data_IF_648637706868
#
_entry.id   IF_648637706868
#
_cell.length_a   1.000
_cell.length_b   1.000
_cell.length_c   1.000
_cell.angle_alpha   90.00
_cell.angle_beta   90.00
_cell.angle_gamma   90.00
#
_symmetry.space_group_name_H-M   'P 1'
#
loop_
_entity.id
_entity.type
_entity.pdbx_description
1 polymer ?
#
# COMPACT_ATOMS: atom_id res chain seq x y z
N UNK A 1 41.50 -30.88 30.92
CA UNK A 1 41.60 -30.82 29.28
C UNK A 1 41.51 -32.37 28.82
N UNK A 2 39.85 -32.53 28.36
CA UNK A 2 39.68 -33.77 27.72
C UNK A 2 38.70 -33.45 26.57
N UNK A 3 39.55 -34.03 25.46
CA UNK A 3 38.85 -33.68 24.27
C UNK A 3 37.55 -34.63 24.14
N UNK A 4 37.09 -34.39 24.01
CA UNK A 4 35.91 -35.34 23.71
C UNK A 4 35.81 -35.26 22.26
N UNK A 5 36.34 -36.68 21.45
CA UNK A 5 36.13 -36.84 19.81
C UNK A 5 34.86 -37.88 20.24
N UNK A 6 34.40 -36.80 19.64
CA UNK A 6 32.97 -37.05 18.30
C UNK A 6 33.00 -37.58 16.68
N UNK A 7 33.17 -38.90 16.87
CA UNK A 7 32.96 -39.80 15.57
C UNK A 7 31.66 -39.60 15.24
N UNK A 8 31.16 -38.94 14.41
CA UNK A 8 30.06 -39.96 13.78
C UNK A 8 30.03 -40.59 12.82
N UNK A 9 29.83 -41.78 13.40
CA UNK A 9 30.05 -43.02 12.64
C UNK A 9 28.41 -43.11 11.98
N UNK A 10 28.81 -43.15 10.54
CA UNK A 10 27.20 -43.33 9.32
C UNK A 10 27.23 -44.70 9.53
N UNK A 11 25.85 -44.78 10.42
CA UNK A 11 25.28 -45.80 11.05
C UNK A 11 24.34 -46.80 9.77
N UNK A 12 25.07 -47.73 9.25
CA UNK A 12 24.73 -49.03 7.85
C UNK A 12 24.11 -50.29 8.36
N UNK A 13 22.87 -50.26 8.58
CA UNK A 13 22.42 -51.01 9.32
C UNK A 13 22.48 -52.47 8.98
N UNK A 14 22.92 -53.41 9.44
CA UNK A 14 23.37 -54.73 9.51
C UNK A 14 22.15 -55.70 8.91
N UNK A 15 22.13 -56.39 8.00
CA UNK A 15 21.15 -57.24 7.39
C UNK A 15 19.95 -57.82 8.49
N UNK A 16 20.26 -58.09 9.41
CA UNK A 16 19.09 -58.06 10.25
C UNK A 16 18.10 -57.26 10.52
N UNK A 17 18.14 -55.70 10.08
CA UNK A 17 17.00 -55.16 10.58
C UNK A 17 16.27 -54.82 9.13
N UNK A 18 16.24 -55.34 8.16
CA UNK A 18 15.51 -55.26 7.21
C UNK A 18 13.98 -55.78 7.74
N UNK A 19 13.40 -56.24 8.59
CA UNK A 19 12.32 -56.82 8.83
C UNK A 19 11.53 -55.40 9.34
N UNK A 20 12.24 -54.70 9.96
CA UNK A 20 11.40 -53.12 10.50
C UNK A 20 11.19 -52.28 9.87
N UNK A 21 11.94 -52.09 8.59
CA UNK A 21 11.53 -50.62 7.99
C UNK A 21 10.48 -50.83 7.32
N UNK A 22 9.36 -49.66 7.38
CA UNK A 22 7.80 -49.52 6.92
C UNK A 22 8.34 -48.52 5.91
N UNK A 23 7.60 -48.69 4.95
CA UNK A 23 7.31 -47.72 3.82
C UNK A 23 5.46 -47.00 3.83
N UNK A 24 5.43 -45.65 3.92
CA UNK A 24 4.03 -45.09 3.74
C UNK A 24 3.94 -44.62 2.68
N UNK A 25 3.52 -44.70 1.47
CA UNK A 25 3.22 -43.84 0.51
C UNK A 25 1.79 -42.79 0.85
N UNK A 26 2.02 -41.42 0.44
CA UNK A 26 1.06 -40.35 0.78
C UNK A 26 0.13 -40.31 -0.31
N UNK A 27 -0.94 -40.04 -0.67
CA UNK A 27 -1.96 -39.93 -1.64
C UNK A 27 -1.66 -38.59 -2.59
N UNK A 28 -0.20 -38.41 -2.35
CA UNK A 28 0.08 -36.88 -2.71
C UNK A 28 1.33 -36.90 -3.74
N UNK A 29 0.56 -36.45 -4.95
CA UNK A 29 1.72 -36.43 -6.64
C UNK A 29 2.99 -35.51 -5.97
N UNK A 30 4.05 -36.12 -6.97
CA UNK A 30 5.11 -34.95 -6.88
C UNK A 30 4.63 -33.80 -7.66
N UNK A 31 3.99 -33.49 -8.85
CA UNK A 31 4.02 -32.67 -9.33
C UNK A 31 2.93 -31.32 -8.49
N UNK A 32 2.32 -32.06 -7.39
CA UNK A 32 1.38 -31.18 -6.80
C UNK A 32 2.21 -29.89 -6.12
N UNK A 33 1.66 -28.64 -5.92
CA UNK A 33 2.08 -27.47 -5.78
C UNK A 33 3.35 -27.61 -6.82
N UNK A 34 3.68 -27.34 -7.99
CA UNK A 34 4.77 -27.34 -8.64
C UNK A 34 5.12 -25.65 -8.61
N UNK A 35 4.78 -25.20 -8.00
CA UNK A 35 5.14 -23.35 -7.77
C UNK A 35 6.10 -23.32 -6.46
N UNK A 36 5.98 -24.54 -5.22
CA UNK A 36 6.54 -24.79 -4.10
C UNK A 36 7.81 -24.80 -4.31
N UNK A 37 9.20 -24.29 -4.09
CA UNK A 37 10.43 -24.45 -4.22
C UNK A 37 11.22 -24.82 -2.53
N UNK A 38 12.11 -24.15 -2.82
CA UNK A 38 13.31 -24.54 -1.34
C UNK A 38 12.26 -23.64 -0.15
N UNK A 39 12.69 -22.61 -0.85
CA UNK A 39 11.70 -21.28 0.09
C UNK A 39 10.19 -21.98 1.20
N UNK A 40 8.98 -22.41 0.41
CA UNK A 40 8.21 -22.57 0.51
C UNK A 40 8.13 -23.70 1.64
N UNK A 41 9.17 -24.69 1.06
CA UNK A 41 9.17 -26.35 1.85
C UNK A 41 10.10 -25.59 3.32
N UNK A 42 11.12 -24.71 2.96
CA UNK A 42 11.40 -24.31 4.36
C UNK A 42 10.78 -23.56 5.64
N UNK A 43 10.02 -22.63 4.66
CA UNK A 43 8.75 -22.26 5.63
C UNK A 43 7.78 -22.66 6.13
N UNK A 44 7.03 -23.65 5.62
CA UNK A 44 6.53 -25.41 6.14
C UNK A 44 7.00 -26.00 7.53
N UNK A 45 8.24 -26.08 7.46
CA UNK A 45 9.36 -27.09 8.43
C UNK A 45 9.21 -26.16 9.40
N UNK A 46 10.07 -24.98 9.29
CA UNK A 46 9.98 -23.29 10.01
C UNK A 46 9.02 -23.52 11.03
N UNK A 47 7.97 -22.92 10.41
CA UNK A 47 6.64 -22.55 10.77
C UNK A 47 6.39 -23.69 11.76
N UNK A 48 6.24 -24.59 11.33
CA UNK A 48 5.90 -26.00 12.82
C UNK A 48 6.42 -25.72 13.53
N UNK A 49 8.02 -25.81 13.90
CA UNK A 49 9.38 -25.50 14.95
C UNK A 49 8.90 -24.36 15.31
N UNK A 50 8.57 -22.88 14.48
CA UNK A 50 8.24 -22.02 15.53
C UNK A 50 6.84 -22.16 16.61
N UNK A 51 6.29 -23.00 15.83
CA UNK A 51 4.35 -23.17 16.48
C UNK A 51 4.91 -24.15 18.18
N UNK A 52 5.64 -25.22 17.67
CA UNK A 52 6.19 -25.92 18.88
C UNK A 52 6.85 -24.77 19.70
N UNK A 53 7.76 -24.19 19.08
CA UNK A 53 8.22 -22.70 20.41
C UNK A 53 7.01 -22.53 21.31
N UNK A 54 5.94 -21.58 20.47
CA UNK A 54 5.20 -21.03 21.35
C UNK A 54 4.81 -22.14 22.22
N UNK A 55 4.06 -23.07 21.80
CA UNK A 55 3.39 -24.45 22.59
C UNK A 55 4.38 -24.53 23.88
N UNK A 56 5.57 -23.81 24.06
CA UNK A 56 6.76 -24.37 25.18
C UNK A 56 6.64 -25.71 25.37
N UNK A 57 6.99 -26.55 24.29
CA UNK A 57 7.36 -27.91 24.32
C UNK A 57 8.69 -28.14 24.69
N UNK A 58 8.99 -27.26 25.42
CA UNK A 58 10.21 -27.61 25.87
C UNK A 58 11.39 -27.11 25.44
N UNK A 59 13.11 -27.06 25.36
CA UNK A 59 13.66 -26.36 24.19
C UNK A 59 13.78 -26.56 22.91
N UNK A 60 13.98 -25.76 22.59
CA UNK A 60 13.81 -25.25 20.80
C UNK A 60 15.19 -24.92 20.34
N UNK A 61 15.46 -25.72 19.27
CA UNK A 61 16.97 -25.24 18.59
C UNK A 61 17.16 -25.18 17.07
N UNK A 62 17.34 -24.42 16.68
CA UNK A 62 17.50 -24.11 14.80
C UNK A 62 18.75 -23.91 15.05
N UNK A 63 19.09 -24.71 13.70
CA UNK A 63 20.95 -24.49 14.09
C UNK A 63 21.38 -25.30 11.87
N UNK A 64 22.11 -24.41 11.37
CA UNK A 64 22.60 -24.48 10.11
C UNK A 64 24.19 -25.21 9.91
N UNK A 65 24.66 -26.47 9.57
CA UNK A 65 25.45 -27.38 10.00
C UNK A 65 26.13 -26.45 8.11
N UNK A 66 26.84 -25.49 8.48
CA UNK A 66 27.33 -25.70 6.85
C UNK A 66 28.54 -26.38 6.08
N UNK A 67 29.47 -27.28 7.21
CA UNK A 67 29.77 -28.57 6.94
C UNK A 67 28.85 -29.90 6.20
N UNK A 68 28.03 -30.04 7.06
CA UNK A 68 27.16 -30.72 6.59
C UNK A 68 25.60 -30.75 5.67
N UNK A 69 25.86 -29.24 4.85
CA UNK A 69 24.99 -28.37 4.43
C UNK A 69 23.29 -28.62 5.34
N UNK A 70 23.17 -28.64 6.32
CA UNK A 70 22.03 -29.48 7.20
C UNK A 70 21.35 -28.44 7.92
N UNK A 71 19.88 -27.87 7.80
CA UNK A 71 19.29 -27.17 8.58
C UNK A 71 18.84 -28.32 9.89
N UNK A 72 19.18 -28.07 11.05
CA UNK A 72 18.34 -28.78 12.06
C UNK A 72 17.38 -28.01 13.04
N UNK A 73 16.07 -28.70 13.25
CA UNK A 73 14.61 -27.95 14.03
C UNK A 73 14.92 -28.96 14.64
N UNK A 74 14.87 -28.81 15.93
CA UNK A 74 14.69 -29.43 16.89
C UNK A 74 13.58 -28.71 18.06
N UNK A 75 12.80 -29.60 18.68
CA UNK A 75 12.07 -29.26 19.73
C UNK A 75 11.80 -30.50 20.28
N UNK A 76 11.30 -30.65 22.08
CA UNK A 76 10.58 -31.90 22.59
C UNK A 76 9.70 -32.28 23.07
N UNK A 77 8.74 -31.63 21.91
CA UNK A 77 7.03 -32.28 21.64
C UNK A 77 7.24 -33.59 21.55
N UNK A 78 6.17 -34.46 20.94
CA UNK A 78 6.09 -35.56 20.25
C UNK A 78 5.50 -35.72 18.63
N UNK A 79 5.88 -36.78 17.89
CA UNK A 79 4.77 -36.78 17.23
C UNK A 79 4.93 -38.34 16.16
N UNK A 80 3.85 -38.70 16.09
CA UNK A 80 2.96 -40.25 15.48
C UNK A 80 3.12 -40.34 14.33
N UNK A 81 3.04 -41.21 14.08
CA UNK A 81 2.46 -41.50 12.47
C UNK A 81 1.29 -41.15 11.46
N UNK A 82 0.30 -40.57 12.59
CA UNK A 82 -0.66 -39.45 12.78
C UNK A 82 -0.28 -38.39 11.86
N UNK A 83 0.84 -37.97 11.85
CA UNK A 83 1.31 -36.54 11.40
C UNK A 83 1.12 -36.51 10.07
N UNK A 84 1.68 -37.65 9.50
CA UNK A 84 1.61 -38.16 8.20
C UNK A 84 -0.12 -38.53 7.10
N UNK A 85 -0.97 -38.37 7.90
CA UNK A 85 -2.22 -38.28 7.52
C UNK A 85 -2.90 -36.65 7.20
N UNK A 86 -3.16 -36.92 5.68
CA UNK A 86 -3.84 -35.57 5.49
C UNK A 86 -5.27 -35.04 6.21
N UNK A 87 -5.26 -34.39 6.58
CA UNK A 87 -6.24 -33.45 7.93
C UNK A 87 -5.89 -32.44 8.55
N UNK A 88 -6.81 -32.18 9.29
CA UNK A 88 -6.99 -30.97 10.30
C UNK A 88 -6.09 -31.34 10.85
N UNK A 89 -5.03 -30.30 12.11
CA UNK A 89 -3.61 -30.76 12.80
C UNK A 89 -4.44 -31.09 14.37
N UNK A 90 -3.74 -31.46 15.09
CA UNK A 90 -4.47 -31.84 16.70
C UNK A 90 -4.97 -30.42 17.52
N UNK A 91 -6.29 -30.86 17.76
CA UNK A 91 -7.27 -30.45 18.84
C UNK A 91 -6.38 -29.00 19.54
N UNK A 92 -5.36 -29.12 19.94
CA UNK A 92 -4.49 -28.31 20.46
C UNK A 92 -3.63 -27.64 19.77
N UNK A 93 -3.82 -27.51 18.63
CA UNK A 93 -2.85 -26.62 17.78
C UNK A 93 -4.08 -26.06 17.08
N UNK A 94 -5.25 -26.22 16.84
CA UNK A 94 -6.22 -25.82 16.45
C UNK A 94 -7.18 -25.40 17.09
N UNK A 95 -6.65 -24.75 18.56
CA UNK A 95 -7.29 -24.13 19.96
C UNK A 95 -6.54 -22.90 19.83
N UNK A 96 -4.90 -23.04 19.43
CA UNK A 96 -4.04 -22.10 19.72
C UNK A 96 -4.51 -21.13 18.75
N UNK A 97 -4.82 -19.76 18.80
CA UNK A 97 -4.75 -18.24 18.67
C UNK A 97 -3.47 -18.11 17.47
N UNK A 98 -2.38 -18.32 18.32
CA UNK A 98 -1.19 -17.74 18.05
C UNK A 98 -0.47 -18.63 16.56
N UNK A 99 -0.96 -20.34 16.74
CA UNK A 99 -0.58 -21.46 15.74
C UNK A 99 -0.71 -20.81 14.29
N UNK A 100 0.43 -21.04 13.63
CA UNK A 100 0.41 -20.58 12.23
C UNK A 100 -0.22 -21.57 10.98
N UNK A 101 0.44 -22.62 12.05
CA UNK A 101 -0.55 -24.18 10.76
C UNK A 101 -1.29 -24.72 10.92
N UNK A 102 -2.48 -24.16 10.30
CA UNK A 102 -3.47 -24.35 10.79
C UNK A 102 -4.20 -25.53 10.10
N UNK A 103 -3.58 -26.22 8.99
CA UNK A 103 -4.07 -26.71 7.28
C UNK A 103 -3.78 -28.53 8.33
N UNK A 104 -2.72 -28.37 9.10
CA UNK A 104 -2.18 -30.05 9.12
C UNK A 104 -1.05 -30.79 7.90
N UNK A 105 -1.05 -29.57 6.96
CA UNK A 105 -0.58 -30.48 5.98
C UNK A 105 1.31 -30.15 5.78
N UNK A 106 1.68 -29.02 6.35
CA UNK A 106 2.88 -28.08 6.58
C UNK A 106 3.96 -29.17 6.34
N UNK A 107 4.08 -30.27 7.40
CA UNK A 107 5.06 -31.56 7.04
C UNK A 107 5.58 -32.02 5.57
N UNK A 108 4.31 -32.61 5.45
CA UNK A 108 3.82 -33.26 4.06
C UNK A 108 4.08 -32.32 2.66
N UNK A 109 4.03 -31.16 2.77
CA UNK A 109 3.89 -30.08 1.14
C UNK A 109 5.06 -29.85 1.67
N UNK A 110 5.57 -29.24 2.61
CA UNK A 110 7.23 -28.97 2.73
C UNK A 110 7.79 -29.90 2.12
N UNK A 111 7.85 -31.21 2.75
CA UNK A 111 9.07 -32.28 2.30
C UNK A 111 9.04 -32.47 1.19
N UNK A 112 7.54 -32.81 0.36
CA UNK A 112 7.39 -32.63 -1.24
C UNK A 112 8.16 -31.67 -2.11
N UNK A 113 8.30 -30.65 -1.48
CA UNK A 113 8.91 -29.39 -2.17
C UNK A 113 10.24 -29.45 -2.21
N UNK A 114 10.88 -29.86 -1.13
CA UNK A 114 12.09 -29.71 -0.74
C UNK A 114 12.58 -30.99 -1.35
N UNK A 115 11.96 -32.58 -1.59
CA UNK A 115 12.65 -33.72 -2.00
C UNK A 115 12.73 -33.62 -3.35
N UNK A 116 11.66 -32.70 -4.00
CA UNK A 116 11.36 -32.79 -5.45
C UNK A 116 12.91 -31.35 -5.55
N UNK A 117 13.48 -30.24 -5.43
CA UNK A 117 14.33 -30.11 -5.52
C UNK A 117 15.55 -30.51 -5.29
N UNK A 118 15.78 -31.85 -5.01
CA UNK A 118 17.13 -32.74 -4.58
C UNK A 118 17.47 -32.91 -2.75
N UNK A 119 16.88 -32.32 -2.12
CA UNK A 119 17.22 -32.19 -0.60
C UNK A 119 16.73 -33.22 -0.05
N UNK A 120 17.52 -33.95 1.15
CA UNK A 120 17.02 -34.44 1.93
C UNK A 120 15.87 -33.98 2.97
N UNK A 121 15.11 -34.89 3.13
CA UNK A 121 14.53 -34.49 4.46
C UNK A 121 14.06 -35.95 4.98
N UNK A 122 14.50 -35.91 6.98
CA UNK A 122 14.73 -36.93 8.00
C UNK A 122 13.66 -36.17 9.29
N UNK A 123 12.64 -37.00 9.52
CA UNK A 123 12.39 -36.88 10.76
C UNK A 123 12.81 -37.68 11.77
N UNK A 124 13.16 -37.58 13.17
CA UNK A 124 13.58 -37.91 13.86
C UNK A 124 12.84 -37.95 15.49
N UNK A 125 12.29 -39.08 15.64
CA UNK A 125 11.00 -39.01 16.93
C UNK A 125 11.67 -39.94 17.89
N UNK A 126 11.61 -39.85 18.97
CA UNK A 126 12.05 -40.95 20.30
C UNK A 126 12.02 -42.44 19.83
N UNK A 127 11.35 -43.08 18.69
CA UNK A 127 11.57 -44.47 18.16
C UNK A 127 12.00 -44.93 16.78
N UNK A 128 11.42 -43.57 16.10
CA UNK A 128 11.63 -43.89 14.81
C UNK A 128 12.54 -42.59 13.97
N UNK A 129 13.17 -43.07 12.86
CA UNK A 129 13.59 -41.97 11.90
C UNK A 129 12.65 -42.13 10.58
N UNK A 130 12.13 -41.03 9.98
CA UNK A 130 10.94 -41.10 9.13
C UNK A 130 12.08 -40.51 7.86
N UNK A 131 12.14 -41.10 6.33
CA UNK A 131 13.17 -40.00 5.33
C UNK A 131 12.58 -40.27 4.38
N UNK A 132 12.00 -39.12 4.18
CA UNK A 132 11.54 -38.50 2.81
C UNK A 132 11.93 -38.74 1.03
N UNK A 133 10.93 -39.44 0.44
CA UNK A 133 11.37 -39.84 -0.59
C UNK A 133 10.46 -39.16 -1.77
N UNK A 134 10.64 -39.39 -3.14
CA UNK A 134 9.57 -39.49 -4.21
C UNK A 134 10.04 -40.58 -4.96
N UNK A 135 8.92 -41.65 -4.79
CA UNK A 135 9.07 -42.99 -5.47
C UNK A 135 8.01 -43.41 -6.08
N UNK A 136 7.58 -44.02 -7.56
CA UNK A 136 6.57 -44.71 -8.03
C UNK A 136 5.91 -45.85 -7.39
N UNK A 137 4.21 -45.98 -7.06
CA UNK A 137 3.36 -46.71 -6.35
C UNK A 137 2.40 -47.25 -7.46
N UNK A 138 2.91 -48.23 -7.12
CA UNK A 138 1.76 -49.71 -7.98
C UNK A 138 0.18 -49.52 -7.89
N UNK A 139 0.24 -48.95 -6.92
CA UNK A 139 -1.29 -48.81 -6.06
C UNK A 139 -2.56 -48.32 -6.63
N UNK A 140 -1.05 -46.89 -7.43
CA UNK A 140 -1.79 -45.59 -8.09
C UNK A 140 -1.04 -45.73 -9.44
N UNK A 141 -0.99 -46.70 -9.89
CA UNK A 141 -0.71 -46.93 -11.19
C UNK A 141 0.99 -46.29 -11.98
N UNK A 142 1.75 -46.56 -10.75
CA UNK A 142 3.50 -46.15 -10.91
C UNK A 142 3.44 -44.96 -11.01
N UNK A 143 2.31 -44.36 -10.27
CA UNK A 143 2.70 -42.91 -10.28
C UNK A 143 3.33 -42.00 -9.51
N UNK A 144 4.36 -41.40 -9.27
CA UNK A 144 5.46 -40.41 -8.11
C UNK A 144 4.85 -40.36 -7.33
N UNK A 145 5.16 -40.52 -6.41
CA UNK A 145 4.15 -39.91 -4.94
C UNK A 145 5.48 -39.73 -3.56
N UNK A 146 4.81 -38.79 -2.91
CA UNK A 146 6.08 -38.63 -1.49
C UNK A 146 5.49 -39.83 -0.93
N UNK A 147 6.64 -40.18 -0.52
CA UNK A 147 6.88 -41.89 0.30
C UNK A 147 8.11 -41.56 1.67
N UNK A 148 7.19 -41.95 2.46
CA UNK A 148 8.16 -41.85 3.84
C UNK A 148 8.65 -43.63 3.92
N UNK A 149 9.85 -43.57 3.90
CA UNK A 149 10.15 -44.85 4.23
C UNK A 149 11.19 -44.46 6.28
N UNK A 150 10.14 -45.77 7.17
CA UNK A 150 10.61 -44.96 8.55
C UNK A 150 11.65 -46.44 8.94
N UNK A 151 12.46 -46.07 9.87
CA UNK A 151 13.54 -47.10 10.45
C UNK A 151 13.32 -46.82 11.82
N UNK A 152 13.82 -47.54 12.79
CA UNK A 152 13.76 -47.99 14.09
C UNK A 152 15.16 -46.68 14.45
N UNK A 153 15.00 -46.17 15.65
CA UNK A 153 15.42 -44.99 15.60
C UNK A 153 15.73 -44.79 17.63
N UNK A 154 16.29 -43.99 18.03
CA UNK A 154 16.13 -43.84 19.54
C UNK A 154 16.53 -42.23 19.69
N UNK A 155 16.03 -41.41 20.34
CA UNK A 155 16.37 -40.01 20.01
C UNK A 155 15.62 -39.44 21.10
N UNK A 156 15.78 -37.84 21.57
CA UNK A 156 14.95 -37.23 22.03
C UNK A 156 14.22 -35.98 21.73
N UNK A 157 12.86 -35.87 21.94
CA UNK A 157 12.07 -35.10 21.09
C UNK A 157 11.78 -35.49 20.00
N UNK A 158 11.75 -33.93 19.03
CA UNK A 158 11.92 -33.84 17.71
C UNK A 158 12.73 -33.29 16.90
N UNK A 159 13.48 -33.82 15.94
CA UNK A 159 14.47 -33.57 15.18
C UNK A 159 13.99 -33.44 13.65
N UNK A 160 13.92 -32.67 13.23
CA UNK A 160 13.56 -32.26 11.56
C UNK A 160 14.77 -31.84 11.15
N UNK A 161 15.82 -32.64 10.30
CA UNK A 161 16.65 -32.10 9.52
C UNK A 161 16.59 -31.70 7.36
N UNK A 162 16.96 -30.77 7.08
CA UNK A 162 17.49 -31.05 5.23
C UNK A 162 18.67 -30.61 5.34
N UNK A 163 18.96 -31.88 4.69
CA UNK A 163 20.17 -32.18 4.14
C UNK A 163 20.35 -31.85 3.02
N UNK A 164 21.62 -31.53 2.32
CA UNK A 164 21.87 -30.68 1.20
C UNK A 164 21.78 -29.57 0.77
N UNK A 165 21.41 -28.72 1.84
CA UNK A 165 20.48 -27.35 1.99
C UNK A 165 22.20 -26.56 1.42
N UNK A 166 22.26 -25.62 0.50
CA UNK A 166 23.23 -24.91 0.44
C UNK A 166 22.64 -23.34 1.51
N UNK A 167 24.30 -22.85 1.67
CA UNK A 167 24.04 -22.02 2.80
C UNK A 167 23.38 -20.34 2.05
N UNK A 168 23.06 -20.20 0.93
CA UNK A 168 22.63 -19.10 0.49
C UNK A 168 21.35 -19.18 0.13
N UNK A 169 20.52 -20.47 0.03
CA UNK A 169 19.29 -20.89 -0.40
C UNK A 169 18.60 -20.81 1.56
N UNK A 170 19.85 -20.98 2.56
CA UNK A 170 19.17 -21.15 3.90
C UNK A 170 19.48 -19.19 4.53
N UNK A 171 20.24 -18.63 3.65
CA UNK A 171 20.54 -17.26 4.14
C UNK A 171 19.38 -16.38 3.52
N UNK A 172 18.90 -16.97 2.44
CA UNK A 172 17.62 -15.97 1.75
C UNK A 172 15.89 -16.46 2.58
N UNK A 173 16.16 -18.14 2.48
CA UNK A 173 14.76 -18.35 3.64
C UNK A 173 14.86 -17.62 4.67
N UNK A 174 15.97 -17.60 5.80
CA UNK A 174 15.90 -17.34 6.78
C UNK A 174 15.65 -15.63 7.19
N UNK A 175 16.12 -14.91 6.11
CA UNK A 175 15.62 -13.27 5.82
C UNK A 175 14.26 -13.02 5.67
N UNK A 176 13.15 -13.91 5.48
CA UNK A 176 11.71 -13.90 4.98
C UNK A 176 10.94 -14.65 6.49
N UNK A 177 12.18 -14.30 7.69
CA UNK A 177 11.35 -14.77 8.86
C UNK A 177 11.77 -13.48 10.40
N UNK A 178 10.96 -12.88 10.65
CA UNK A 178 11.05 -11.45 11.46
C UNK A 178 11.51 -12.14 12.83
N UNK A 179 11.50 -13.41 13.13
CA UNK A 179 11.97 -13.61 14.40
C UNK A 179 13.28 -13.95 14.35
N UNK A 180 13.99 -14.36 13.05
CA UNK A 180 15.44 -14.52 13.49
C UNK A 180 16.34 -13.07 12.68
N UNK A 181 15.50 -12.27 12.66
CA UNK A 181 16.24 -10.58 12.75
C UNK A 181 16.56 -10.25 14.53
N UNK A 182 17.81 -10.18 14.57
CA UNK A 182 18.34 -9.82 16.04
C UNK A 182 17.68 -8.16 16.51
N UNK A 183 17.27 -7.30 15.59
CA UNK A 183 16.85 -5.72 15.27
C UNK A 183 15.96 -5.79 14.36
N UNK A 184 14.26 -5.69 14.44
CA UNK A 184 13.94 -5.42 13.69
C UNK A 184 13.59 -4.24 13.57
N UNK A 185 13.82 -3.43 14.60
CA UNK A 185 13.99 -1.45 14.25
C UNK A 185 12.71 -0.68 15.05
N UNK A 186 12.36 0.09 14.93
CA UNK A 186 11.43 0.74 15.41
C UNK A 186 9.76 0.12 14.76
N UNK A 187 8.77 -0.58 16.45
CA UNK A 187 7.56 -0.61 16.13
C UNK A 187 6.79 -0.40 16.53
N UNK A 188 4.96 -0.07 16.28
CA UNK A 188 4.49 0.35 17.13
C UNK A 188 3.10 -0.76 16.73
N UNK A 189 2.98 -1.50 17.81
CA UNK A 189 1.85 -2.53 18.60
C UNK A 189 0.73 -1.92 18.46
N UNK A 190 -0.29 -3.07 17.53
CA UNK A 190 -1.68 -2.21 17.61
C UNK A 190 -2.55 -3.37 17.67
N UNK A 191 -3.90 -3.29 17.22
CA UNK A 191 -4.74 -4.93 17.69
C UNK A 191 -4.60 -5.57 16.11
N UNK A 192 -4.13 -5.49 15.01
CA UNK A 192 -4.15 -6.08 14.33
C UNK A 192 -2.68 -7.24 14.09
N UNK A 193 -1.48 -6.38 15.05
CA UNK A 193 -0.07 -6.54 14.47
C UNK A 193 0.63 -5.12 14.94
N UNK A 194 1.61 -5.72 14.75
CA UNK A 194 2.95 -4.61 14.69
C UNK A 194 3.33 -4.01 13.60
N UNK A 195 2.74 -2.38 13.21
CA UNK A 195 3.48 -1.37 12.15
C UNK A 195 5.24 -1.62 12.39
N UNK A 196 5.86 -1.89 11.36
CA UNK A 196 7.56 -1.67 10.85
C UNK A 196 7.77 -0.23 10.08
N UNK A 197 9.19 0.19 11.38
CA UNK A 197 8.82 1.65 10.53
C UNK A 197 9.93 2.06 10.02
N UNK A 198 11.31 1.10 10.36
CA UNK A 198 12.39 1.12 9.46
C UNK A 198 12.35 0.52 7.95
N UNK A 199 12.85 1.52 6.97
CA UNK A 199 12.40 2.40 5.78
C UNK A 199 12.94 0.63 4.96
N UNK A 200 14.00 -0.34 5.78
CA UNK A 200 14.07 -1.68 5.00
C UNK A 200 12.92 -2.77 4.86
N UNK A 201 11.58 -2.34 6.06
CA UNK A 201 10.57 -3.39 5.84
C UNK A 201 9.61 -2.90 5.14
N UNK A 202 9.75 -1.60 4.58
CA UNK A 202 8.75 -0.68 3.53
C UNK A 202 8.37 -1.23 2.43
N UNK A 203 7.00 -1.60 2.60
CA UNK A 203 6.27 -2.58 1.51
C UNK A 203 6.54 -4.04 1.33
N UNK A 204 6.37 -4.51 2.85
CA UNK A 204 6.66 -5.72 3.15
C UNK A 204 5.74 -6.10 3.84
N UNK A 205 5.24 -7.09 4.18
CA UNK A 205 3.93 -7.69 4.64
C UNK A 205 4.45 -9.25 5.47
N UNK A 206 3.96 -9.11 6.60
CA UNK A 206 4.39 -10.44 7.21
C UNK A 206 3.27 -10.73 7.90
N UNK A 207 2.96 -12.15 8.37
CA UNK A 207 1.75 -12.97 8.97
C UNK A 207 2.55 -13.90 10.06
N UNK A 208 2.47 -13.24 11.52
CA UNK A 208 2.78 -13.67 12.65
C UNK A 208 4.80 -14.06 12.05
N UNK A 209 4.98 -13.15 12.08
CA UNK A 209 6.71 -13.46 11.92
C UNK A 209 7.13 -13.95 10.60
N UNK A 210 6.44 -14.03 9.69
CA UNK A 210 6.95 -14.94 8.48
C UNK A 210 6.13 -14.30 7.11
N UNK A 211 7.43 -14.02 5.89
CA UNK A 211 7.06 -13.12 5.16
C UNK A 211 5.65 -13.66 3.91
N UNK A 212 4.91 -12.79 3.42
CA UNK A 212 4.19 -12.94 3.05
C UNK A 212 4.25 -12.66 1.15
N UNK A 213 4.16 -11.25 1.21
CA UNK A 213 4.15 -10.77 -0.05
C UNK A 213 5.23 -9.24 0.50
N UNK A 214 5.86 -8.86 -1.02
CA UNK A 214 6.34 -7.34 -1.08
C UNK A 214 4.98 -6.94 -2.30
N UNK A 215 4.50 -5.49 -1.37
CA UNK A 215 4.41 -4.76 -1.94
C UNK A 215 4.27 -3.60 -2.68
N UNK A 216 5.99 -3.76 -2.30
CA UNK A 216 6.98 -2.20 -2.79
C UNK A 216 6.51 -1.08 -2.64
N UNK A 217 6.38 -0.17 -3.42
CA UNK A 217 5.71 1.14 -3.28
C UNK A 217 4.72 1.78 -2.78
N UNK A 218 3.69 0.68 -3.03
CA UNK A 218 2.72 0.78 -2.66
C UNK A 218 1.76 1.24 -1.33
N UNK A 219 2.85 0.34 -0.77
CA UNK A 219 2.78 0.89 0.90
C UNK A 219 3.69 1.59 1.33
N UNK A 220 3.74 2.53 2.78
CA UNK A 220 4.62 3.73 2.89
C UNK A 220 5.59 2.85 4.12
N UNK A 221 4.60 1.83 4.63
CA UNK A 221 5.54 1.10 6.06
C UNK A 221 5.53 -0.30 5.23
N UNK A 222 6.07 -1.16 6.61
CA UNK A 222 5.50 -2.64 6.60
C UNK A 222 4.88 -3.08 7.57
N UNK A 223 4.51 -4.21 7.55
CA UNK A 223 3.21 -4.82 8.41
C UNK A 223 3.46 -5.76 8.74
N UNK A 224 3.53 -6.33 9.82
CA UNK A 224 3.64 -8.11 10.90
C UNK A 224 1.69 -8.28 11.43
N UNK A 225 1.61 -8.75 10.50
CA UNK A 225 -0.09 -9.32 11.28
C UNK A 225 -0.14 -10.55 11.89
N UNK A 226 -1.00 -10.15 12.91
CA UNK A 226 -0.88 -11.47 14.31
C UNK A 226 -2.60 -12.20 13.47
N UNK A 227 -3.64 -10.95 13.32
CA UNK A 227 -4.56 -11.86 13.58
C UNK A 227 -5.24 -11.61 11.80
N UNK A 228 -4.39 -11.82 10.83
CA UNK A 228 -4.71 -12.38 9.22
C UNK A 228 -4.98 -13.21 9.29
N UNK A 229 -6.30 -13.32 8.31
CA UNK A 229 -6.38 -14.87 8.21
C UNK A 229 -5.38 -14.86 6.17
N UNK A 230 -4.94 -16.07 6.11
CA UNK A 230 -4.24 -16.48 5.19
C UNK A 230 -5.10 -17.86 4.18
N UNK A 231 -4.96 -17.57 2.82
CA UNK A 231 -5.42 -18.65 2.27
C UNK A 231 -4.67 -19.91 2.61
N UNK A 232 -4.49 -20.93 1.64
CA UNK A 232 -4.30 -22.16 1.76
C UNK A 232 -2.96 -22.18 0.69
N UNK A 233 -2.55 -20.99 0.04
CA UNK A 233 -1.42 -20.23 -0.16
C UNK A 233 -0.50 -19.99 0.13
N UNK A 234 -1.15 -19.89 1.48
CA UNK A 234 -0.14 -18.74 2.42
C UNK A 234 -0.27 -16.98 1.92
N UNK A 235 -1.13 -16.83 0.94
CA UNK A 235 -1.65 -14.98 0.62
C UNK A 235 -2.32 -14.67 1.63
N UNK A 236 -2.31 -13.22 1.38
CA UNK A 236 -3.63 -12.88 1.69
C UNK A 236 -4.94 -12.91 1.21
N UNK A 237 -6.07 -13.25 2.09
CA UNK A 237 -7.48 -13.91 1.55
C UNK A 237 -7.64 -12.75 1.05
N UNK A 238 -7.51 -10.98 0.91
CA UNK A 238 -8.48 -10.19 0.78
C UNK A 238 -7.30 -8.85 1.25
N UNK A 239 -6.99 -8.29 -0.49
CA UNK A 239 -6.36 -7.29 -0.05
C UNK A 239 -7.00 -5.80 -0.10
N UNK A 240 -8.38 -5.87 0.15
CA UNK A 240 -9.16 -4.69 1.12
C UNK A 240 -9.25 -4.88 2.46
N UNK A 241 -8.80 -6.04 3.25
CA UNK A 241 -8.52 -6.61 4.61
C UNK A 241 -6.95 -6.33 4.90
N UNK A 242 -6.07 -6.28 3.78
CA UNK A 242 -4.87 -5.44 3.85
C UNK A 242 -5.11 -3.99 4.00
N UNK A 243 -5.62 -3.44 2.78
CA UNK A 243 -5.50 -1.76 3.29
C UNK A 243 -6.22 -1.27 4.39
N UNK A 244 -7.77 -1.90 4.59
CA UNK A 244 -8.21 -1.60 6.25
C UNK A 244 -7.33 -1.84 7.24
N UNK A 245 -6.87 -2.58 7.42
CA UNK A 245 -6.07 -2.73 9.02
C UNK A 245 -4.79 -2.39 8.86
N UNK A 246 -4.23 -2.19 7.70
CA UNK A 246 -3.01 -1.57 7.59
C UNK A 246 -3.51 0.33 7.86
N UNK A 247 -4.10 0.42 7.34
CA UNK A 247 -5.10 1.62 7.78
C UNK A 247 -4.93 2.40 8.90
N UNK A 248 -5.54 1.38 9.53
CA UNK A 248 -5.92 0.94 11.34
C UNK A 248 -4.75 1.38 11.65
N UNK A 249 -3.80 0.61 11.69
CA UNK A 249 -2.07 1.08 12.52
C UNK A 249 -1.49 1.84 11.70
N UNK A 250 -1.52 2.71 11.04
CA UNK A 250 -0.96 3.45 10.36
C UNK A 250 -1.44 4.83 11.38
N UNK A 251 -3.04 4.80 11.07
CA UNK A 251 -3.72 5.77 11.78
C UNK A 251 -3.20 6.47 13.74
N UNK A 252 -3.32 4.72 14.37
CA UNK A 252 -2.64 4.48 15.42
C UNK A 252 -1.39 4.98 16.04
N UNK A 253 -0.01 4.63 14.93
CA UNK A 253 1.15 5.26 14.55
C UNK A 253 0.76 6.57 14.88
N UNK A 254 -0.24 7.31 14.18
CA UNK A 254 0.06 9.08 14.26
C UNK A 254 -0.86 9.16 15.53
N UNK A 255 -1.94 8.50 16.33
CA UNK A 255 -1.97 8.71 16.97
C UNK A 255 -0.81 8.91 18.23
N UNK A 256 -0.29 7.71 18.33
CA UNK A 256 0.97 7.51 19.81
C UNK A 256 1.94 8.50 19.41
N UNK A 257 2.52 9.12 18.22
CA UNK A 257 3.22 10.27 17.34
C UNK A 257 4.25 9.35 16.99
N UNK A 258 4.66 8.13 16.90
CA UNK A 258 5.41 7.43 16.35
C UNK A 258 5.62 7.55 14.73
N UNK A 259 4.40 7.73 13.91
CA UNK A 259 4.26 8.44 12.95
C UNK A 259 3.75 9.91 12.77
N UNK A 260 4.67 10.62 12.33
CA UNK A 260 4.62 12.29 12.39
C UNK A 260 2.99 12.64 11.58
N UNK A 261 2.38 13.42 11.94
CA UNK A 261 1.29 13.80 10.69
C UNK A 261 1.77 14.45 9.17
N UNK A 262 3.25 14.66 9.68
CA UNK A 262 3.73 15.51 7.84
C UNK A 262 3.84 13.94 7.19
N UNK A 263 4.88 12.77 7.89
CA UNK A 263 5.07 11.58 7.21
C UNK A 263 3.60 10.83 7.09
N UNK A 264 2.60 10.76 7.66
CA UNK A 264 0.89 10.43 7.23
C UNK A 264 0.80 11.17 5.71
N UNK A 265 0.85 11.99 5.88
CA UNK A 265 0.27 13.36 4.68
C UNK A 265 0.76 13.02 3.76
N UNK A 266 2.61 12.83 3.54
CA UNK A 266 3.02 12.65 2.35
C UNK A 266 2.65 10.96 2.05
N UNK A 267 2.60 10.14 3.01
CA UNK A 267 1.94 8.79 2.61
C UNK A 267 1.10 9.03 1.59
N UNK A 268 -0.43 9.46 2.12
CA UNK A 268 -1.54 9.50 1.60
C UNK A 268 -1.02 10.87 0.39
N UNK A 269 -0.53 11.48 0.34
CA UNK A 269 -0.48 12.38 -1.10
C UNK A 269 0.21 11.59 -2.24
N UNK A 270 0.99 10.65 -1.47
CA UNK A 270 1.49 9.59 -2.57
C UNK A 270 0.66 8.44 -3.15
N UNK A 271 -0.22 8.40 -2.50
CA UNK A 271 -2.01 7.17 -2.46
C UNK A 271 -0.92 6.08 -2.22
N UNK A 272 -0.38 6.09 -1.57
CA UNK A 272 0.04 4.98 -0.76
C UNK A 272 -1.70 4.17 0.09
N UNK A 273 -1.74 2.64 -0.45
CA UNK A 273 -2.73 1.81 -0.02
C UNK A 273 -3.11 2.08 1.44
N UNK A 274 -1.80 1.45 2.34
CA UNK A 274 -2.32 1.74 3.68
C UNK A 274 -2.41 3.21 4.34
N UNK A 275 -2.79 3.85 3.76
CA UNK A 275 -3.66 5.49 3.77
C UNK A 275 -5.08 5.54 3.14
N UNK A 276 -5.39 4.24 2.73
CA UNK A 276 -6.77 4.41 1.88
C UNK A 276 -8.04 4.81 2.25
N UNK A 277 -7.93 4.70 4.23
CA UNK A 277 -9.13 4.37 4.77
C UNK A 277 -8.55 5.41 6.23
N UNK A 278 -7.45 6.36 6.00
CA UNK A 278 -6.91 7.04 6.93
C UNK A 278 -8.28 7.71 7.69
N UNK A 279 -9.24 8.18 6.57
CA UNK A 279 -9.86 8.98 7.56
C UNK A 279 -11.10 8.63 8.39
N UNK A 280 -10.85 6.75 8.26
CA UNK A 280 -12.14 6.18 9.02
C UNK A 280 -11.15 5.80 10.35
N UNK A 281 -10.21 6.21 10.66
CA UNK A 281 -9.18 5.58 11.47
C UNK A 281 -8.40 6.28 12.37
N UNK A 282 -8.02 7.87 11.85
CA UNK A 282 -7.33 8.80 12.45
C UNK A 282 -8.11 9.57 13.45
N UNK A 283 -9.60 9.08 14.16
CA UNK A 283 -9.88 10.17 14.79
C UNK A 283 -9.87 11.96 14.56
N UNK A 284 -10.67 12.35 15.49
CA UNK A 284 -10.43 14.13 15.08
C UNK A 284 -9.33 14.71 15.30
N UNK A 285 -8.16 14.13 16.29
CA UNK A 285 -7.28 14.88 16.39
C UNK A 285 -6.26 14.55 15.01
N UNK A 286 -6.03 13.21 14.41
CA UNK A 286 -5.01 13.58 13.72
C UNK A 286 -5.47 14.02 12.10
N UNK A 287 -7.01 13.96 11.94
CA UNK A 287 -7.34 14.76 10.81
C UNK A 287 -7.00 16.15 11.00
N UNK A 288 -6.87 16.86 12.38
CA UNK A 288 -6.95 18.47 12.30
C UNK A 288 -5.42 18.32 12.23
N UNK A 289 -4.79 17.73 11.94
CA UNK A 289 -3.46 17.57 12.31
C UNK A 289 -3.07 17.50 10.71
N UNK A 290 -3.52 16.53 10.17
CA UNK A 290 -3.57 16.17 8.44
C UNK A 290 -4.08 17.75 7.91
N UNK A 291 -4.91 18.39 8.26
CA UNK A 291 -5.44 19.40 7.49
C UNK A 291 -4.16 20.81 8.30
N UNK A 292 -4.15 20.61 9.24
CA UNK A 292 -2.82 21.79 9.73
C UNK A 292 -1.51 21.78 8.48
N UNK A 293 -1.27 20.46 8.28
CA UNK A 293 -0.11 20.04 7.88
C UNK A 293 -0.44 20.65 6.18
N UNK A 294 -1.52 20.69 5.89
CA UNK A 294 -1.93 21.22 4.15
C UNK A 294 -2.10 22.64 4.03
N UNK A 295 -2.69 22.96 5.16
CA UNK A 295 -2.43 24.86 5.21
C UNK A 295 -1.29 24.92 5.32
N UNK A 296 -0.41 24.60 6.26
CA UNK A 296 1.16 24.97 5.95
C UNK A 296 1.57 24.71 4.81
N UNK A 297 1.99 23.60 4.27
CA UNK A 297 2.18 23.29 3.01
C UNK A 297 1.70 24.41 1.56
N UNK A 298 0.10 24.36 1.45
CA UNK A 298 -0.29 25.35 0.69
C UNK A 298 -0.83 26.61 0.86
N UNK A 299 -0.61 26.89 2.27
CA UNK A 299 -1.39 28.19 2.37
C UNK A 299 -2.73 28.37 3.04
N UNK A 300 -2.83 29.27 3.53
CA UNK A 300 -4.26 29.72 3.86
C UNK A 300 -5.34 29.66 2.94
N UNK A 301 -6.30 29.76 2.87
CA UNK A 301 -7.22 29.69 1.63
C UNK A 301 -7.16 28.32 0.29
N UNK A 302 -6.11 27.75 0.25
CA UNK A 302 -6.26 26.48 -0.55
C UNK A 302 -7.15 25.42 0.33
N UNK A 303 -7.78 24.84 -0.85
CA UNK A 303 -8.69 24.10 -0.51
C UNK A 303 -8.48 22.40 -1.21
N UNK A 304 -8.66 21.24 -0.70
CA UNK A 304 -8.20 20.59 -1.23
C UNK A 304 -9.23 19.71 -1.95
N UNK A 305 -8.93 19.16 -3.23
CA UNK A 305 -10.42 18.64 -4.42
C UNK A 305 -9.40 17.14 -4.95
N UNK A 306 -10.38 16.73 -4.87
CA UNK A 306 -10.24 15.19 -5.56
C UNK A 306 -10.51 14.87 -7.10
N UNK A 307 -11.37 16.00 -7.70
CA UNK A 307 -11.41 15.82 -9.37
C UNK A 307 -11.09 17.31 -10.18
N UNK A 308 -10.70 16.40 -11.31
CA UNK A 308 -10.61 17.85 -11.87
C UNK A 308 -11.51 18.69 -11.99
N UNK A 309 -13.29 18.40 -12.07
CA UNK A 309 -14.26 19.22 -12.72
C UNK A 309 -14.22 19.97 -11.39
N UNK A 310 -13.77 19.87 -9.68
CA UNK A 310 -14.10 20.51 -8.18
C UNK A 310 -12.76 21.42 -9.01
N UNK A 311 -11.43 21.40 -9.10
CA UNK A 311 -10.17 21.97 -9.48
C UNK A 311 -10.74 22.63 -10.51
N UNK A 312 -11.48 22.40 -11.60
CA UNK A 312 -11.54 24.02 -11.99
C UNK A 312 -12.76 24.75 -11.77
N UNK A 313 -13.63 24.63 -11.33
CA UNK A 313 -14.58 25.26 -10.50
C UNK A 313 -14.25 25.81 -9.84
N UNK A 314 -13.51 25.01 -8.58
CA UNK A 314 -12.83 26.31 -7.53
C UNK A 314 -12.02 26.96 -8.45
N UNK A 315 -10.64 26.57 -8.97
CA UNK A 315 -10.33 27.95 -10.30
C UNK A 315 -11.37 29.37 -10.51
N UNK A 316 -12.24 28.80 -11.53
CA UNK A 316 -13.87 29.26 -12.00
C UNK A 316 -13.77 30.45 -10.84
N UNK A 317 -14.29 30.42 -9.27
CA UNK A 317 -14.48 31.07 -8.30
C UNK A 317 -12.87 32.04 -7.95
N UNK A 318 -12.01 31.54 -8.11
CA UNK A 318 -10.59 31.98 -8.22
C UNK A 318 -10.20 31.69 -6.27
N UNK A 319 -10.55 30.47 -6.28
CA UNK A 319 -9.77 29.53 -4.99
C UNK A 319 -8.47 28.71 -5.42
N UNK A 320 -7.15 28.64 -4.64
CA UNK A 320 -6.42 27.98 -4.81
C UNK A 320 -6.80 26.81 -4.28
N UNK A 321 -7.34 25.75 -5.47
CA UNK A 321 -6.97 24.22 -5.43
C UNK A 321 -5.93 23.19 -5.38
N UNK A 322 -6.31 22.77 -4.82
CA UNK A 322 -4.61 21.43 -4.70
C UNK A 322 -6.00 20.11 -4.63
N UNK A 323 -5.19 19.26 -5.92
CA UNK A 323 -5.87 17.91 -6.36
C UNK A 323 -4.90 17.44 -5.10
N UNK A 324 -5.75 16.08 -4.75
CA UNK A 324 -5.27 14.84 -3.84
C UNK A 324 -5.84 13.86 -4.27
N UNK A 325 -5.54 12.61 -3.43
CA UNK A 325 -5.87 11.28 -3.84
C UNK A 325 -7.18 11.71 -2.50
N UNK A 326 -8.41 10.18 -3.41
CA UNK A 326 -10.19 10.22 -2.44
C UNK A 326 -9.33 9.85 -1.23
N UNK A 327 -8.44 9.26 -0.41
CA UNK A 327 -7.93 9.20 0.95
C UNK A 327 -7.95 9.90 2.04
N UNK A 328 -7.02 11.39 1.27
CA UNK A 328 -6.43 12.58 1.85
C UNK A 328 -7.40 13.54 1.67
N UNK A 329 -8.19 13.36 0.54
CA UNK A 329 -9.55 14.16 0.37
C UNK A 329 -10.66 13.99 1.08
N UNK A 330 -10.99 12.95 1.54
CA UNK A 330 -11.86 12.54 2.60
C UNK A 330 -11.34 12.76 4.05
N UNK A 331 -10.26 12.59 4.23
CA UNK A 331 -9.55 12.80 5.48
C UNK A 331 -9.66 14.58 5.70
N UNK A 332 -9.07 15.48 4.59
CA UNK A 332 -9.22 16.72 4.93
C UNK A 332 -10.60 17.45 4.98
N UNK A 333 -11.57 16.53 4.14
CA UNK A 333 -12.78 17.59 4.07
C UNK A 333 -13.50 17.87 5.20
N UNK A 334 -13.15 16.95 6.43
CA UNK A 334 -14.10 16.56 7.67
C UNK A 334 -13.48 18.28 8.55
N UNK A 335 -12.43 18.86 8.07
CA UNK A 335 -12.02 19.81 8.70
C UNK A 335 -12.05 20.94 7.67
N UNK A 336 -11.63 20.94 6.77
CA UNK A 336 -11.55 21.97 5.78
C UNK A 336 -12.64 22.28 4.66
N UNK A 337 -13.95 21.62 5.04
CA UNK A 337 -15.10 21.69 4.14
C UNK A 337 -15.24 21.10 2.89
N UNK A 338 -16.39 20.56 2.22
CA UNK A 338 -16.42 19.43 1.45
C UNK A 338 -15.88 20.45 -0.23
N UNK A 339 -15.15 20.40 -0.82
CA UNK A 339 -15.11 21.44 -2.16
C UNK A 339 -16.57 22.03 -2.50
N UNK A 340 -17.22 21.18 -3.03
CA UNK A 340 -18.49 21.83 -3.18
C UNK A 340 -19.10 23.54 -2.57
N UNK A 341 -19.08 23.20 -1.25
CA UNK A 341 -19.17 23.86 0.06
C UNK A 341 -18.28 25.23 -0.16
N UNK A 342 -16.74 24.79 -0.37
CA UNK A 342 -15.74 25.76 -0.63
C UNK A 342 -16.42 26.66 -1.64
N UNK A 343 -16.53 26.17 -2.72
CA UNK A 343 -16.69 26.87 -4.26
C UNK A 343 -17.47 27.43 -4.19
N UNK A 344 -19.39 27.06 -3.57
CA UNK A 344 -20.72 27.55 -3.51
C UNK A 344 -20.46 29.03 -2.87
N UNK A 345 -19.58 28.88 -1.33
CA UNK A 345 -19.14 29.74 -0.60
C UNK A 345 -18.44 30.98 -1.37
N UNK A 346 -17.49 30.77 -2.12
CA UNK A 346 -16.80 31.98 -2.45
C UNK A 346 -17.60 32.53 -3.83
N UNK A 347 -18.08 31.88 -4.90
CA UNK A 347 -18.79 31.90 -5.85
C UNK A 347 -19.89 33.10 -5.19
N UNK A 348 -20.28 32.84 -4.27
CA UNK A 348 -21.30 33.57 -3.29
C UNK A 348 -21.07 34.95 -2.91
N UNK A 349 -19.53 35.31 -2.61
CA UNK A 349 -18.96 36.09 -1.56
C UNK A 349 -18.16 37.33 -2.75
N UNK A 350 -19.14 37.95 -2.78
CA UNK A 350 -18.55 39.28 -3.33
C UNK A 350 -18.67 40.98 -2.05
N UNK A 351 -18.30 41.37 -1.91
CA UNK A 351 -17.60 42.43 -1.34
C UNK A 351 -18.48 43.48 -1.49
N UNK A 352 -18.99 43.88 -3.28
CA UNK A 352 -19.67 45.02 -3.23
C UNK A 352 -19.91 44.99 -4.96
N UNK A 353 -20.78 45.53 -5.61
CA UNK A 353 -21.54 45.19 -6.74
C UNK A 353 -21.88 46.51 -7.18
N UNK A 354 -21.05 47.54 -6.61
CA UNK A 354 -21.16 49.22 -6.62
C UNK A 354 -21.01 49.45 -8.18
N UNK A 355 -21.76 50.42 -8.92
CA UNK A 355 -21.53 50.67 -10.11
C UNK A 355 -19.92 50.92 -9.92
N UNK A 356 -19.66 50.60 -11.14
CA UNK A 356 -18.00 51.09 -11.70
C UNK A 356 -17.75 53.23 -11.91
N UNK A 357 -16.80 53.18 -11.87
CA UNK A 357 -16.39 55.06 -12.34
C UNK A 357 -16.88 54.37 -14.11
N UNK A 358 -17.03 55.84 -14.17
CA UNK A 358 -17.34 56.05 -16.21
C UNK A 358 -16.09 55.64 -16.79
N UNK A 359 -14.88 55.57 -16.07
CA UNK A 359 -13.68 55.24 -17.31
C UNK A 359 -13.48 53.66 -17.29
N UNK A 360 -13.63 53.24 -15.74
CA UNK A 360 -13.46 51.21 -15.61
C UNK A 360 -15.10 51.05 -16.41
N UNK A 361 -15.94 51.28 -16.72
CA UNK A 361 -17.01 51.04 -17.84
C UNK A 361 -16.75 50.97 -18.92
N UNK A 362 -16.02 52.10 -19.23
CA UNK A 362 -15.86 51.87 -20.50
C UNK A 362 -14.87 51.07 -20.73
N UNK A 363 -13.70 51.03 -20.45
CA UNK A 363 -12.70 49.83 -20.53
C UNK A 363 -13.55 48.58 -20.28
N UNK A 364 -14.44 47.78 -19.73
CA UNK A 364 -15.35 47.34 -19.43
C UNK A 364 -15.78 46.67 -20.68
N UNK A 365 -16.59 47.67 -21.00
CA UNK A 365 -17.52 47.48 -22.10
C UNK A 365 -16.51 47.61 -23.95
N UNK A 366 -15.31 48.32 -23.58
CA UNK A 366 -14.36 47.77 -24.93
C UNK A 366 -13.77 46.43 -24.69
N UNK A 367 -13.21 46.24 -23.45
CA UNK A 367 -12.78 44.94 -23.80
C UNK A 367 -13.84 43.50 -23.68
N UNK A 368 -15.26 43.58 -23.13
CA UNK A 368 -16.13 42.82 -23.93
C UNK A 368 -16.47 42.68 -25.15
N UNK A 369 -16.66 43.89 -25.47
CA UNK A 369 -16.82 43.58 -27.39
C UNK A 369 -15.70 43.49 -28.33
N UNK A 370 -14.20 43.35 -27.50
CA UNK A 370 -12.99 42.85 -28.59
C UNK A 370 -12.95 41.44 -28.06
N UNK A 371 -13.75 40.85 -27.01
CA UNK A 371 -13.74 39.40 -26.35
C UNK A 371 -14.58 38.47 -27.73
N UNK A 372 -16.04 39.14 -27.56
CA UNK A 372 -17.38 39.31 -28.44
C UNK A 372 -16.92 38.84 -29.59
N UNK A 373 -16.07 39.55 -30.61
CA UNK A 373 -15.68 40.29 -31.67
C UNK A 373 -14.77 38.75 -32.30
N UNK A 374 -14.06 38.09 -31.30
CA UNK A 374 -13.09 37.36 -31.29
C UNK A 374 -13.42 36.14 -31.05
N UNK A 375 -14.60 35.61 -30.62
CA UNK A 375 -15.18 34.26 -29.48
C UNK A 375 -16.49 34.27 -30.51
N UNK A 376 -17.16 34.79 -30.86
CA UNK A 376 -18.35 35.17 -31.63
C UNK A 376 -19.69 34.88 -30.72
N UNK A 377 -19.24 34.91 -29.38
CA UNK A 377 -19.90 35.03 -28.42
C UNK A 377 -20.91 35.79 -27.84
N UNK A 378 -21.84 36.63 -28.66
CA UNK A 378 -22.54 37.64 -28.39
C UNK A 378 -23.40 37.63 -26.93
N UNK A 379 -23.41 36.43 -26.51
CA UNK A 379 -24.02 36.13 -25.15
C UNK A 379 -23.70 36.80 -23.54
N UNK A 380 -22.05 36.93 -24.22
CA UNK A 380 -21.38 37.05 -22.73
C UNK A 380 -20.89 38.47 -22.70
N UNK A 381 -21.37 38.51 -21.31
CA UNK A 381 -20.97 39.92 -20.59
C UNK A 381 -20.19 40.06 -19.57
N UNK A 382 -20.33 40.88 -19.11
CA UNK A 382 -19.26 41.26 -17.71
C UNK A 382 -19.45 42.26 -16.95
N UNK A 383 -19.35 41.84 -15.59
CA UNK A 383 -19.57 43.08 -14.06
C UNK A 383 -18.56 42.91 -13.66
N UNK A 384 -18.71 44.74 -13.15
CA UNK A 384 -17.56 45.09 -12.31
C UNK A 384 -18.16 45.02 -10.77
N UNK A 385 -17.03 44.03 -10.32
CA UNK A 385 -17.10 44.10 -8.43
C UNK A 385 -15.50 44.05 -7.83
N UNK A 386 -15.88 44.19 -6.24
CA UNK A 386 -15.01 44.34 -5.66
C UNK A 386 -15.03 42.64 -4.91
N UNK A 387 -14.06 41.98 -4.75
CA UNK A 387 -14.06 40.40 -4.45
C UNK A 387 -12.99 40.86 -2.78
N UNK A 388 -13.34 39.82 -2.31
CA UNK A 388 -12.45 39.56 -0.96
C UNK A 388 -11.57 39.05 -1.22
N UNK A 389 -10.30 39.37 -1.28
CA UNK A 389 -8.80 38.62 -1.38
C UNK A 389 -8.15 39.21 -2.14
N UNK A 390 -7.10 38.37 -3.49
CA UNK A 390 -6.53 38.71 -4.24
C UNK A 390 -7.02 38.28 -5.80
N UNK A 391 -8.09 37.51 -5.39
CA UNK A 391 -8.78 36.83 -6.72
C UNK A 391 -9.48 38.04 -7.47
N UNK A 392 -9.20 38.38 -8.85
CA UNK A 392 -9.16 39.50 -10.01
C UNK A 392 -10.63 39.29 -10.74
N UNK A 393 -10.80 37.53 -11.41
CA UNK A 393 -11.92 37.51 -12.40
C UNK A 393 -12.57 35.84 -11.45
N UNK A 394 -13.89 35.95 -11.88
CA UNK A 394 -15.25 34.81 -11.48
C UNK A 394 -16.04 34.74 -12.67
N UNK A 395 -16.95 33.48 -12.33
CA UNK A 395 -17.78 33.80 -13.23
C UNK A 395 -19.12 34.00 -12.02
N UNK A 396 -20.29 34.38 -12.68
CA UNK A 396 -21.15 34.87 -11.78
C UNK A 396 -22.19 33.48 -11.75
N UNK A 397 -22.51 32.94 -10.61
CA UNK A 397 -22.67 32.12 -10.12
C UNK A 397 -24.09 31.86 -10.72
N UNK A 398 -25.07 33.52 -10.21
CA UNK A 398 -26.37 33.19 -11.27
C UNK A 398 -26.45 32.90 -12.51
N UNK A 399 -25.40 33.48 -13.05
CA UNK A 399 -25.03 33.77 -14.23
C UNK A 399 -24.15 32.99 -15.28
N UNK A 400 -23.49 31.93 -15.63
CA UNK A 400 -21.84 31.41 -16.10
C UNK A 400 -21.60 31.88 -17.39
N UNK A 401 -22.60 32.87 -18.05
CA UNK A 401 -22.35 33.86 -19.06
C UNK A 401 -21.40 35.17 -18.48
N UNK A 402 -22.22 35.81 -17.61
CA UNK A 402 -21.39 36.70 -16.84
C UNK A 402 -20.15 36.70 -15.85
N UNK A 403 -19.50 37.07 -16.65
CA UNK A 403 -17.55 37.33 -15.91
C UNK A 403 -17.56 38.75 -14.99
N UNK A 404 -17.41 37.91 -13.27
CA UNK A 404 -17.69 39.08 -12.45
C UNK A 404 -16.19 39.65 -12.46
N UNK A 405 -15.35 40.83 -12.67
CA UNK A 405 -14.17 41.84 -12.67
C UNK A 405 -13.82 42.38 -11.71
N UNK A 406 -12.63 41.93 -10.80
CA UNK A 406 -12.33 42.81 -9.88
C UNK A 406 -12.47 44.29 -10.51
N UNK A 407 -12.59 45.40 -9.74
CA UNK A 407 -12.50 47.08 -10.09
C UNK A 407 -10.84 47.10 -10.25
N UNK A 408 -10.18 46.35 -9.65
CA UNK A 408 -8.28 46.42 -9.51
C UNK A 408 -7.88 46.49 -11.10
N UNK A 409 -8.16 45.30 -12.05
CA UNK A 409 -7.56 44.96 -13.04
C UNK A 409 -8.59 46.02 -14.44
N UNK A 410 -9.27 46.92 -13.82
CA UNK A 410 -9.95 47.91 -14.94
C UNK A 410 -9.10 49.56 -15.11
N UNK A 411 -7.70 49.27 -14.46
CA UNK A 411 -7.11 50.38 -14.00
C UNK A 411 -6.53 50.79 -15.59
N UNK A 412 -5.95 49.43 -16.71
CA UNK A 412 -5.69 49.40 -18.30
C UNK A 412 -6.45 48.71 -18.45
N UNK A 413 -6.82 49.26 -20.23
CA UNK A 413 -6.75 48.18 -21.22
C UNK A 413 -6.44 46.47 -21.35
N UNK A 414 -4.54 46.85 -21.03
CA UNK A 414 -4.26 45.26 -20.88
C UNK A 414 -4.48 44.65 -19.91
N UNK A 415 -4.82 44.89 -18.64
CA UNK A 415 -5.23 44.82 -17.16
C UNK A 415 -6.78 44.00 -17.78
N UNK A 416 -7.54 45.26 -18.08
CA UNK A 416 -8.80 44.21 -18.52
C UNK A 416 -9.53 43.34 -19.47
N UNK A 417 -8.22 43.29 -20.53
CA UNK A 417 -8.89 42.36 -21.46
C UNK A 417 -7.83 40.86 -21.23
N UNK A 418 -6.57 40.91 -20.62
CA UNK A 418 -6.30 39.91 -20.06
C UNK A 418 -7.31 38.91 -18.71
N UNK A 419 -7.85 39.73 -17.57
CA UNK A 419 -8.66 39.15 -17.12
C UNK A 419 -10.14 38.72 -17.54
N UNK A 420 -10.33 39.56 -18.55
CA UNK A 420 -11.88 38.79 -19.48
C UNK A 420 -11.48 37.77 -20.31
N UNK A 421 -9.89 37.63 -20.85
CA UNK A 421 -9.86 36.55 -21.26
C UNK A 421 -9.64 35.42 -20.72
N UNK A 422 -8.86 35.54 -19.36
CA UNK A 422 -9.22 34.66 -18.07
C UNK A 422 -10.25 34.28 -17.79
N UNK A 423 -11.33 34.78 -17.29
CA UNK A 423 -12.68 34.83 -17.56
C UNK A 423 -13.08 33.58 -18.66
N UNK A 424 -13.44 34.28 -19.75
CA UNK A 424 -13.72 33.20 -20.89
C UNK A 424 -13.27 32.00 -20.84
N UNK A 425 -11.99 31.79 -20.27
CA UNK A 425 -10.87 29.99 -20.31
C UNK A 425 -12.35 29.91 -19.33
N UNK A 426 -12.41 30.37 -18.22
CA UNK A 426 -13.44 29.91 -17.32
C UNK A 426 -14.56 29.37 -17.41
N UNK A 427 -15.16 30.01 -18.51
CA UNK A 427 -16.24 29.49 -19.44
C UNK A 427 -16.26 28.39 -20.39
N UNK A 428 -15.01 28.75 -20.99
CA UNK A 428 -15.13 27.87 -22.11
C UNK A 428 -13.16 27.32 -21.77
N UNK A 429 -13.19 26.18 -21.72
CA UNK A 429 -12.51 24.99 -20.90
C UNK A 429 -12.11 24.44 -22.05
N UNK A 430 -12.07 24.35 -23.58
CA UNK A 430 -11.31 23.91 -24.70
C UNK A 430 -10.84 25.42 -25.25
N UNK A 431 -11.56 26.60 -25.12
CA UNK A 431 -10.58 27.47 -25.73
C UNK A 431 -8.71 27.56 -25.77
N UNK A 432 -7.72 27.95 -26.18
CA UNK A 432 -6.82 28.42 -26.35
C UNK A 432 -6.27 29.72 -25.99
N UNK A 433 -5.66 29.98 -24.80
CA UNK A 433 -5.23 30.99 -24.76
C UNK A 433 -4.43 31.78 -25.82
N UNK A 434 -3.22 30.89 -26.30
CA UNK A 434 -2.17 31.33 -27.63
C UNK A 434 -3.25 32.03 -28.72
N UNK A 435 -4.31 30.95 -28.87
CA UNK A 435 -5.32 31.56 -30.14
C UNK A 435 -6.64 32.42 -29.77
N UNK A 436 -6.93 32.98 -28.60
CA UNK A 436 -7.49 34.07 -28.23
C UNK A 436 -6.51 35.15 -28.46
N UNK A 437 -5.54 35.36 -27.53
CA UNK A 437 -4.52 36.19 -28.20
C UNK A 437 -3.63 36.74 -29.43
N UNK A 438 -3.65 35.96 -29.78
CA UNK A 438 -3.47 35.88 -31.58
C UNK A 438 -4.53 36.42 -32.46
N UNK A 439 -5.91 36.22 -32.20
CA UNK A 439 -7.20 36.59 -32.99
C UNK A 439 -7.17 38.20 -32.43
N UNK A 440 -7.21 38.20 -30.86
CA UNK A 440 -7.14 39.88 -30.75
C UNK A 440 -6.10 40.32 -30.98
N UNK A 441 -4.99 39.86 -31.33
CA UNK A 441 -3.63 40.89 -32.36
C UNK A 441 -4.00 41.08 -33.38
N UNK A 442 -4.61 39.99 -34.63
CA UNK A 442 -4.92 40.28 -35.80
C UNK A 442 -6.10 41.55 -35.61
N UNK A 443 -7.05 41.29 -34.84
CA UNK A 443 -8.28 42.18 -34.79
C UNK A 443 -7.53 43.79 -34.47
N UNK A 444 -6.59 43.78 -33.77
CA UNK A 444 -6.40 45.22 -33.27
C UNK A 444 -4.80 45.90 -34.77
N UNK A 445 -4.27 44.85 -35.13
CA UNK A 445 -3.60 45.23 -36.37
C UNK A 445 -3.61 44.92 -37.66
N UNK A 446 -5.00 44.31 -37.93
CA UNK A 446 -5.48 44.02 -39.48
C UNK A 446 -6.43 45.30 -39.88
N UNK A 447 -7.15 45.70 -38.87
CA UNK A 447 -7.84 46.48 -39.35
C UNK A 447 -9.20 47.06 -38.77
N UNK A 448 -9.26 46.74 -37.49
CA UNK A 448 -10.78 47.64 -37.43
C UNK A 448 -9.77 49.37 -37.68
N UNK A 449 -10.27 50.10 -38.49
CA UNK A 449 -10.95 51.44 -38.88
C UNK A 449 -10.88 51.78 -37.57
N UNK A 450 -9.79 52.80 -36.68
CA UNK A 450 -10.49 53.53 -35.68
C UNK A 450 -11.89 53.92 -35.87
N UNK A 451 -13.13 53.22 -34.95
CA UNK A 451 -14.01 53.41 -34.97
C UNK A 451 -13.97 54.83 -34.01
N UNK A 452 -14.50 56.24 -34.71
CA UNK A 452 -13.92 57.74 -34.49
C UNK A 452 -14.39 57.78 -33.46
N UNK A 453 -15.25 56.71 -32.28
CA UNK A 453 -15.89 57.00 -31.40
C UNK A 453 -14.63 56.45 -30.13
N UNK A 454 -14.08 56.30 -30.42
CA UNK A 454 -13.14 55.34 -29.09
C UNK A 454 -13.06 56.89 -28.52
N UNK A 455 -12.95 56.71 -26.91
CA UNK A 455 -12.35 57.80 -26.55
C UNK A 455 -11.35 58.45 -26.19
N UNK A 456 -10.01 59.11 -25.79
CA UNK A 456 -8.95 59.66 -26.04
C UNK A 456 -8.34 58.40 -24.93
N UNK A 457 -7.38 57.87 -25.22
CA UNK A 457 -6.57 57.65 -24.42
C UNK A 457 -6.18 57.86 -22.86
N UNK A 458 -6.41 58.10 -22.15
CA UNK A 458 -5.53 58.56 -20.74
C UNK A 458 -4.21 57.92 -21.38
N UNK A 459 -3.37 57.68 -21.33
CA UNK A 459 -2.41 57.62 -21.11
C UNK A 459 -1.60 57.67 -19.91
N UNK A 460 -1.71 56.99 -18.48
CA UNK A 460 -1.44 56.92 -17.23
C UNK A 460 -1.34 55.54 -16.64
#
# INVERSE_FOLDING_TARGET
MDTVNSTTAAFYPSPETSSMITRIALTIRVNYLPEWAVYEGLRELVQNWLDAKEMNLGTSLIEYNAEEKALVLHNQGTIDRSALLLGPPSDAKLESENARGKFGEGLKLGSLALVREGLTVEVLTPTERWVASIAPNEDFGGAEVLTWTIYPHQDIGITVRVVGLEADAWENARSKFLVFEEDIGPVVDSYYGQLLLDERWKGKVYVKGIFVQDSGDRLAWGYNFTRAQLDRDRKMVSDWDLETHASDMAAEAQRDGSVTAAQMFDACLQGKRDTSYISSYSGSSGLQDLSAVFTARYGEGAIPVETEAQELAAKAVGLKAIRVPSGLYRALRSYMGAAEENINKAATTVKSRKAPGVNQKRRLDWGVRQLVLVTDDGSLYAEAVQFFGETKVRIDPDNTKNILVDRSVLSSRGKTIAALVDGYLLINHKANVSDLYAALTDLWFKGAKPDTELPALDEG
#
